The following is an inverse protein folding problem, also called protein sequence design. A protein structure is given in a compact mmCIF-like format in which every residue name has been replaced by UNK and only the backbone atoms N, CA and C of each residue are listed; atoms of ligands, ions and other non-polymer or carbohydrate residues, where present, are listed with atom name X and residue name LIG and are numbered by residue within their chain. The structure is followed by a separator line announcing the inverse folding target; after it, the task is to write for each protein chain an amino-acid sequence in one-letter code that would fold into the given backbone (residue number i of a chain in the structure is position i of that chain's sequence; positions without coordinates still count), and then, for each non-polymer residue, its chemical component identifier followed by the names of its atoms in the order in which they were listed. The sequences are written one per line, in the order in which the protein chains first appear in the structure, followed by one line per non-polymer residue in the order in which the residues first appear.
data_IF_721741277896
#
_entry.id   IF_721741277896
#
_cell.length_a   1.000
_cell.length_b   1.000
_cell.length_c   1.000
_cell.angle_alpha   90.00
_cell.angle_beta   90.00
_cell.angle_gamma   90.00
#
_symmetry.space_group_name_H-M   'P 1'
#
loop_
_entity.id
_entity.type
_entity.pdbx_description
1 polymer ?
#
# COMPACT_ATOMS: atom_id res chain seq x y z
N UNK A 1 -32.31 -30.38 -34.96
CA UNK A 1 -32.06 -30.50 -34.11
C UNK A 1 -30.66 -29.27 -33.63
N UNK A 2 -31.05 -28.60 -32.93
CA UNK A 2 -30.87 -27.15 -32.13
C UNK A 2 -29.30 -27.67 -31.04
N UNK A 3 -28.66 -27.19 -31.86
CA UNK A 3 -27.18 -27.01 -30.66
C UNK A 3 -26.96 -25.68 -29.92
N UNK A 4 -27.73 -25.72 -29.20
CA UNK A 4 -27.36 -24.49 -28.19
C UNK A 4 -25.70 -24.26 -27.63
N UNK A 5 -25.72 -23.18 -28.04
CA UNK A 5 -24.05 -23.25 -27.50
C UNK A 5 -24.45 -22.48 -26.12
N UNK A 6 -23.57 -23.10 -25.57
CA UNK A 6 -23.20 -22.67 -23.74
C UNK A 6 -22.34 -21.51 -23.67
N UNK A 7 -23.00 -20.38 -23.59
CA UNK A 7 -22.41 -19.29 -23.27
C UNK A 7 -21.39 -19.75 -21.71
N UNK A 8 -19.77 -19.35 -21.67
CA UNK A 8 -19.16 -18.83 -20.72
C UNK A 8 -20.13 -18.21 -20.07
N UNK A 9 -20.67 -18.74 -18.41
CA UNK A 9 -21.52 -17.97 -17.85
C UNK A 9 -20.23 -17.73 -16.78
N UNK A 10 -20.01 -15.86 -17.08
CA UNK A 10 -19.25 -15.06 -15.80
C UNK A 10 -19.35 -15.37 -14.83
N UNK A 11 -18.33 -16.06 -13.99
CA UNK A 11 -18.34 -16.95 -12.61
C UNK A 11 -17.32 -15.95 -12.06
N UNK A 12 -17.84 -14.55 -11.45
CA UNK A 12 -17.56 -13.59 -10.71
C UNK A 12 -16.40 -14.22 -9.08
N UNK A 13 -15.45 -13.90 -9.11
CA UNK A 13 -15.05 -13.24 -8.27
C UNK A 13 -14.13 -14.88 -7.78
N UNK A 14 -12.75 -14.69 -8.31
CA UNK A 14 -11.51 -15.76 -8.04
C UNK A 14 -10.82 -15.61 -6.79
N UNK A 15 -11.35 -14.60 -6.12
CA UNK A 15 -10.71 -14.12 -4.93
C UNK A 15 -11.37 -15.56 -3.90
N UNK A 16 -9.84 -16.52 -3.54
CA UNK A 16 -10.18 -17.83 -3.00
C UNK A 16 -9.79 -17.32 -1.34
N UNK A 17 -10.78 -16.87 -0.67
CA UNK A 17 -10.66 -16.80 0.43
C UNK A 17 -10.33 -17.13 1.82
N UNK A 18 -10.11 -18.74 1.52
CA UNK A 18 -9.90 -18.99 2.35
C UNK A 18 -8.37 -19.48 2.61
N UNK A 19 -7.77 -19.40 0.92
CA UNK A 19 -6.38 -19.06 0.64
C UNK A 19 -5.54 -18.46 1.09
N UNK A 20 -6.27 -16.55 0.73
CA UNK A 20 -5.47 -15.13 0.95
C UNK A 20 -5.76 -15.17 2.56
N UNK A 21 -7.00 -15.88 3.50
CA UNK A 21 -6.69 -15.69 5.12
C UNK A 21 -5.13 -16.25 5.46
N UNK A 22 -4.89 -17.06 4.98
CA UNK A 22 -4.09 -17.92 5.22
C UNK A 22 -2.57 -17.44 5.29
N UNK A 23 -2.94 -16.63 3.73
CA UNK A 23 -1.31 -16.78 3.32
C UNK A 23 -1.03 -14.76 3.37
N UNK A 24 -2.10 -14.44 3.76
CA UNK A 24 -2.27 -13.07 3.11
C UNK A 24 -2.14 -12.25 1.73
N UNK A 25 -1.39 -13.46 0.75
CA UNK A 25 -1.31 -12.70 -0.51
C UNK A 25 -2.80 -12.64 -1.42
N UNK A 26 -2.87 -11.60 -2.04
CA UNK A 26 -3.29 -11.70 -3.35
C UNK A 26 -2.47 -11.82 -4.24
N UNK A 27 -2.93 -13.24 -5.37
CA UNK A 27 -2.42 -12.84 -6.33
C UNK A 27 -3.06 -13.46 -7.71
N UNK A 28 -3.34 -12.84 -8.83
CA UNK A 28 -4.65 -12.44 -9.96
C UNK A 28 -3.80 -12.27 -11.36
N UNK A 29 -4.28 -12.65 -12.15
CA UNK A 29 -4.11 -12.68 -13.66
C UNK A 29 -5.48 -12.00 -14.35
N UNK A 30 -5.91 -11.13 -14.17
CA UNK A 30 -7.38 -10.59 -14.65
C UNK A 30 -8.10 -9.37 -15.03
N UNK A 31 -8.67 -8.73 -15.67
CA UNK A 31 -8.68 -7.51 -16.06
C UNK A 31 -9.00 -6.58 -14.98
N UNK A 32 -8.81 -5.62 -15.55
CA UNK A 32 -8.75 -4.85 -14.55
C UNK A 32 -10.25 -3.91 -13.50
N UNK A 33 -11.36 -4.55 -14.18
CA UNK A 33 -12.35 -4.33 -13.33
C UNK A 33 -12.93 -5.64 -12.35
N UNK A 34 -12.77 -6.61 -12.62
CA UNK A 34 -12.31 -8.11 -11.79
C UNK A 34 -11.34 -7.87 -10.66
N UNK A 35 -10.29 -7.11 -10.83
CA UNK A 35 -8.96 -6.60 -9.61
C UNK A 35 -9.92 -5.80 -8.89
N UNK A 36 -10.42 -5.02 -9.72
CA UNK A 36 -11.11 -3.76 -8.33
C UNK A 36 -12.22 -3.91 -7.70
N UNK A 37 -12.78 -4.97 -8.16
CA UNK A 37 -14.06 -5.62 -7.88
C UNK A 37 -13.25 -6.84 -6.24
N UNK A 38 -12.41 -7.17 -6.70
CA UNK A 38 -12.12 -8.25 -5.79
C UNK A 38 -11.20 -7.15 -4.86
N UNK A 39 -10.36 -6.05 -4.96
CA UNK A 39 -9.80 -5.07 -3.83
C UNK A 39 -10.90 -4.60 -3.25
N UNK A 40 -12.21 -4.34 -3.69
CA UNK A 40 -13.16 -3.62 -2.81
C UNK A 40 -13.89 -4.58 -2.04
N UNK A 41 -14.23 -6.20 -2.36
CA UNK A 41 -14.42 -7.38 -1.42
C UNK A 41 -12.91 -7.50 -0.53
N UNK A 42 -12.17 -7.26 -0.55
CA UNK A 42 -11.03 -7.19 0.67
C UNK A 42 -11.04 -6.04 1.72
N UNK A 43 -11.52 -4.86 1.24
CA UNK A 43 -12.20 -3.20 2.00
C UNK A 43 -13.09 -3.81 2.46
N UNK A 44 -13.99 -4.04 2.07
CA UNK A 44 -15.45 -5.21 3.10
C UNK A 44 -15.11 -5.60 4.03
N UNK A 45 -14.48 -7.15 3.34
CA UNK A 45 -13.82 -7.99 4.56
C UNK A 45 -12.81 -7.10 6.38
N UNK A 46 -12.16 -6.21 5.42
CA UNK A 46 -10.82 -5.28 6.41
C UNK A 46 -12.53 -4.64 7.37
N UNK A 47 -13.06 -3.56 6.75
CA UNK A 47 -13.67 -2.67 7.59
C UNK A 47 -15.06 -3.58 8.38
N UNK A 48 -15.36 -4.82 8.30
CA UNK A 48 -15.73 -5.96 9.13
C UNK A 48 -15.20 -6.48 10.34
N UNK A 49 -13.75 -6.87 9.72
CA UNK A 49 -12.84 -7.20 10.72
C UNK A 49 -12.71 -5.76 11.92
N UNK A 50 -12.46 -4.73 11.41
CA UNK A 50 -12.60 -2.88 12.30
C UNK A 50 -13.55 -3.05 13.07
N UNK A 51 -14.76 -3.43 12.58
CA UNK A 51 -16.54 -2.96 12.90
C UNK A 51 -16.43 -4.36 14.53
N UNK A 52 -16.16 -5.32 14.08
CA UNK A 52 -15.85 -6.44 14.93
C UNK A 52 -14.86 -6.02 16.46
N UNK A 53 -13.51 -5.71 16.15
CA UNK A 53 -12.84 -5.57 16.90
C UNK A 53 -12.95 -4.00 17.70
N UNK A 54 -13.99 -3.22 17.15
CA UNK A 54 -14.66 -2.06 18.10
C UNK A 54 -15.45 -2.33 18.80
N UNK A 55 -16.51 -3.36 18.14
CA UNK A 55 -17.52 -4.39 19.10
C UNK A 55 -16.44 -4.10 20.38
N UNK A 56 -16.15 -5.74 20.22
CA UNK A 56 -15.52 -6.47 21.38
C UNK A 56 -14.58 -5.64 22.18
N UNK A 57 -13.76 -4.49 21.63
CA UNK A 57 -13.34 -3.37 22.50
C UNK A 57 -14.85 -2.50 23.37
N UNK A 58 -15.72 -2.20 23.13
CA UNK A 58 -16.44 -1.46 23.97
C UNK A 58 -17.17 -2.82 24.75
N UNK A 59 -17.40 -3.78 24.56
CA UNK A 59 -18.18 -5.29 25.29
C UNK A 59 -16.84 -5.53 26.24
N UNK A 60 -15.85 -5.55 25.97
CA UNK A 60 -14.90 -5.73 27.19
C UNK A 60 -14.59 -4.45 28.33
N UNK A 61 -14.70 -3.28 27.53
CA UNK A 61 -14.96 -2.50 28.72
C UNK A 61 -16.35 -1.88 29.23
N UNK A 62 -17.33 -2.70 28.64
CA UNK A 62 -18.48 -2.39 29.60
C UNK A 62 -18.45 -3.80 30.74
N UNK A 63 -17.80 -4.90 30.27
CA UNK A 63 -17.74 -5.76 31.31
C UNK A 63 -16.89 -5.73 32.45
N UNK A 64 -15.85 -5.20 31.98
CA UNK A 64 -15.24 -4.42 32.82
C UNK A 64 -15.30 -3.19 33.90
N UNK A 65 -16.03 -2.42 33.36
CA UNK A 65 -17.23 -1.19 34.76
C UNK A 65 -18.45 -2.00 34.84
N UNK A 66 -18.92 -3.47 34.15
CA UNK A 66 -19.98 -3.99 35.31
C UNK A 66 -19.41 -4.43 36.49
N UNK A 67 -18.00 -5.29 35.94
CA UNK A 67 -17.38 -5.65 37.50
C UNK A 67 -17.41 -5.00 38.37
N UNK A 68 -16.65 -3.42 38.05
CA UNK A 68 -16.37 -2.63 39.69
C UNK A 68 -17.52 -2.36 39.84
N UNK A 69 -18.75 -1.93 39.37
CA UNK A 69 -20.00 -1.85 39.96
C UNK A 69 -20.65 -3.01 40.64
N UNK A 70 -20.14 -4.49 40.17
CA UNK A 70 -21.10 -5.61 41.04
C UNK A 70 -20.11 -5.97 42.45
N UNK A 71 -18.74 -5.37 42.25
CA UNK A 71 -18.13 -5.90 43.14
C UNK A 71 -18.44 -4.73 44.38
N UNK A 72 -19.22 -3.65 43.86
CA UNK A 72 -20.16 -2.81 45.27
C UNK A 72 -20.88 -3.33 46.25
N UNK A 73 -21.37 -4.60 45.90
CA UNK A 73 -22.53 -5.39 46.05
C UNK A 73 -22.41 -6.92 46.93
N UNK A 74 -22.44 -7.01 48.52
CA UNK A 74 -21.74 -8.42 48.62
C UNK A 74 -22.64 -9.57 48.24
N UNK A 75 -24.04 -9.64 47.70
CA UNK A 75 -24.11 -11.03 47.41
C UNK A 75 -24.13 -10.96 45.63
N UNK A 76 -23.39 -10.22 45.05
CA UNK A 76 -23.14 -10.04 43.35
C UNK A 76 -21.36 -10.82 43.41
N UNK A 77 -20.61 -10.82 44.03
CA UNK A 77 -19.36 -11.30 43.83
C UNK A 77 -19.21 -11.94 43.05
N UNK A 78 -20.24 -13.22 42.71
CA UNK A 78 -19.63 -14.47 41.85
C UNK A 78 -20.34 -13.90 40.29
N UNK A 79 -21.01 -13.08 40.40
CA UNK A 79 -21.51 -12.12 38.90
C UNK A 79 -20.26 -11.17 38.47
N UNK A 80 -19.64 -10.49 39.59
CA UNK A 80 -18.72 -9.64 39.35
C UNK A 80 -16.82 -10.64 38.98
N UNK A 81 -16.93 -11.63 39.60
CA UNK A 81 -15.83 -12.82 38.99
C UNK A 81 -16.13 -12.86 37.29
N UNK A 82 -17.68 -13.92 37.20
CA UNK A 82 -17.83 -14.17 35.78
C UNK A 82 -17.94 -12.91 34.88
N UNK A 83 -17.96 -11.50 35.34
CA UNK A 83 -17.97 -10.45 33.96
C UNK A 83 -16.73 -10.08 33.94
N UNK A 84 -15.86 -10.16 35.06
CA UNK A 84 -14.00 -9.88 34.51
C UNK A 84 -13.45 -10.80 33.80
N UNK A 85 -13.91 -12.65 34.29
CA UNK A 85 -13.01 -13.23 33.31
C UNK A 85 -13.80 -12.92 31.91
N UNK A 86 -14.98 -12.74 31.80
CA UNK A 86 -15.73 -12.57 30.09
C UNK A 86 -15.30 -11.12 29.46
N UNK A 87 -14.20 -10.31 30.44
CA UNK A 87 -13.90 -9.40 30.02
C UNK A 87 -12.83 -9.37 29.52
N UNK A 88 -11.33 -10.25 30.15
CA UNK A 88 -10.50 -10.96 29.72
C UNK A 88 -10.43 -12.07 28.73
N UNK A 89 -11.58 -12.99 28.76
CA UNK A 89 -11.63 -13.22 27.40
C UNK A 89 -12.13 -12.61 26.37
N UNK A 90 -12.77 -11.36 25.96
CA UNK A 90 -13.42 -10.21 24.99
C UNK A 90 -12.05 -10.16 24.44
N UNK A 91 -10.68 -9.54 25.55
CA UNK A 91 -9.46 -9.02 25.44
C UNK A 91 -8.82 -9.79 24.77
N UNK A 92 -8.89 -11.14 24.77
CA UNK A 92 -8.14 -11.92 24.53
C UNK A 92 -8.09 -12.16 22.87
N UNK A 93 -9.55 -12.32 22.79
CA UNK A 93 -10.26 -12.85 21.23
C UNK A 93 -9.78 -11.40 20.43
N UNK A 94 -10.05 -10.19 21.22
CA UNK A 94 -9.76 -8.93 20.01
C UNK A 94 -8.07 -9.16 19.73
N UNK A 95 -7.14 -9.51 20.99
CA UNK A 95 -5.94 -9.46 20.58
C UNK A 95 -5.56 -10.54 19.57
N UNK A 96 -6.16 -11.66 19.55
CA UNK A 96 -5.93 -12.25 18.44
C UNK A 96 -6.66 -12.12 16.59
N UNK A 97 -7.64 -11.06 16.49
CA UNK A 97 -8.46 -10.66 16.10
C UNK A 97 -7.62 -9.99 15.39
N UNK A 98 -6.59 -8.64 15.98
CA UNK A 98 -5.91 -7.86 15.52
C UNK A 98 -4.52 -8.28 14.98
N UNK A 99 -4.39 -9.59 15.14
CA UNK A 99 -3.53 -10.44 14.00
C UNK A 99 -3.77 -10.28 12.69
N UNK A 100 -5.21 -10.08 12.20
CA UNK A 100 -5.80 -10.45 10.74
C UNK A 100 -6.15 -9.02 10.30
N UNK A 101 -5.39 -7.45 11.09
CA UNK A 101 -5.68 -6.40 10.39
C UNK A 101 -4.76 -6.41 8.85
N UNK A 102 -5.52 -5.77 7.85
CA UNK A 102 -4.87 -5.50 7.25
C UNK A 102 -4.36 -4.04 6.75
N UNK A 103 -3.08 -3.83 6.11
CA UNK A 103 -2.43 -2.90 6.25
C UNK A 103 -3.94 -1.62 4.88
N UNK A 104 -4.92 -1.31 5.03
CA UNK A 104 -5.74 -0.66 3.99
C UNK A 104 -4.82 0.41 2.85
N UNK A 105 -3.64 0.70 3.26
CA UNK A 105 -3.00 1.82 2.47
C UNK A 105 -2.12 1.27 1.52
N UNK A 106 -2.21 -0.39 1.27
CA UNK A 106 -1.64 -0.91 0.54
C UNK A 106 -2.61 -1.31 -0.88
N UNK A 107 -3.78 -2.02 -0.42
CA UNK A 107 -4.98 -2.35 -1.64
C UNK A 107 -5.81 -0.91 -1.75
N UNK A 108 -5.21 -0.08 -1.44
CA UNK A 108 -5.94 1.26 -1.43
C UNK A 108 -5.09 1.78 -2.40
N UNK A 109 -3.93 1.93 -2.30
CA UNK A 109 -2.83 2.58 -3.13
C UNK A 109 -3.15 1.50 -5.26
N UNK A 110 -2.94 0.33 -4.42
CA UNK A 110 -3.81 -0.54 -6.00
C UNK A 110 -4.51 -0.33 -6.55
N UNK A 111 -5.54 -0.29 -5.78
CA UNK A 111 -7.23 0.19 -6.18
C UNK A 111 -7.11 1.91 -6.57
N UNK A 112 -6.73 3.08 -6.02
CA UNK A 112 -6.10 4.33 -7.02
C UNK A 112 -5.92 4.01 -8.11
N UNK A 113 -4.41 3.40 -8.01
CA UNK A 113 -3.94 3.40 -9.61
C UNK A 113 -4.30 2.82 -10.14
N UNK A 114 -5.16 1.43 -10.59
CA UNK A 114 -6.01 0.64 -11.36
C UNK A 114 -6.84 1.86 -12.10
N UNK A 115 -7.90 2.43 -11.14
CA UNK A 115 -9.12 3.49 -11.28
C UNK A 115 -7.96 4.53 -12.41
N UNK A 116 -7.04 5.06 -11.61
CA UNK A 116 -6.45 5.85 -12.66
C UNK A 116 -6.21 4.89 -14.06
N UNK A 117 -5.26 4.13 -13.82
CA UNK A 117 -4.64 3.54 -15.30
C UNK A 117 -5.91 3.03 -15.91
N UNK A 118 -7.14 2.69 -15.77
CA UNK A 118 -7.98 2.16 -16.55
C UNK A 118 -8.25 2.40 -18.12
N UNK A 119 -8.16 3.80 -18.06
CA UNK A 119 -8.75 4.83 -19.09
C UNK A 119 -7.16 4.16 -20.20
N UNK A 120 -6.33 4.44 -19.70
CA UNK A 120 -4.72 4.31 -20.54
C UNK A 120 -4.83 2.65 -20.52
N UNK A 121 -4.75 1.74 -20.22
CA UNK A 121 -4.70 0.42 -20.03
C UNK A 121 -5.87 -0.39 -20.90
N UNK A 122 -4.77 -1.10 -21.57
CA UNK A 122 -5.85 -2.01 -23.04
C UNK A 122 -6.49 -2.99 -21.88
N UNK A 123 -8.23 -2.77 -22.58
CA UNK A 123 -9.32 -2.91 -21.65
C UNK A 123 -9.19 -4.76 -22.14
N UNK A 124 -8.16 -5.42 -23.14
CA UNK A 124 -8.73 -6.47 -22.98
C UNK A 124 -7.42 -7.07 -22.67
N UNK A 125 -6.22 -6.52 -22.23
CA UNK A 125 -5.00 -7.54 -21.82
C UNK A 125 -5.45 -7.08 -19.99
N UNK A 126 -5.02 -8.23 -19.50
CA UNK A 126 -4.86 -8.69 -18.61
C UNK A 126 -3.79 -8.27 -17.43
N UNK A 127 -4.00 -7.37 -16.23
CA UNK A 127 -3.31 -7.30 -15.50
C UNK A 127 -2.44 -8.44 -14.41
N UNK A 128 -1.62 -8.24 -14.02
CA UNK A 128 -0.82 -9.35 -13.04
C UNK A 128 -0.66 -8.38 -11.79
N UNK A 129 -1.56 -9.25 -11.07
CA UNK A 129 -1.25 -8.36 -9.53
C UNK A 129 -0.43 -9.38 -8.66
N UNK A 130 0.17 -8.79 -7.82
CA UNK A 130 0.82 -9.83 -6.51
C UNK A 130 0.80 -8.54 -5.33
N UNK A 131 -0.27 -9.08 -4.34
CA UNK A 131 -0.41 -8.11 -3.14
C UNK A 131 -0.18 -8.53 -1.99
N UNK A 132 0.83 -8.99 -1.28
CA UNK A 132 0.93 -9.19 -0.29
C UNK A 132 0.85 -8.38 1.08
N UNK A 133 -0.61 -8.56 2.13
CA UNK A 133 -1.00 -8.08 3.03
C UNK A 133 -0.29 -8.55 4.33
N UNK A 134 0.19 -9.33 4.47
CA UNK A 134 0.84 -9.66 5.92
C UNK A 134 1.53 -8.71 6.21
N UNK A 135 1.75 -8.67 7.75
CA UNK A 135 2.59 -7.57 8.48
C UNK A 135 3.86 -7.60 7.74
N UNK A 136 4.49 -5.98 7.58
CA UNK A 136 6.05 -6.21 6.69
C UNK A 136 7.02 -6.62 8.27
N UNK A 137 6.81 -6.84 9.41
CA UNK A 137 7.57 -7.55 10.46
C UNK A 137 7.31 -9.16 10.91
N UNK A 138 6.61 -9.79 9.60
CA UNK A 138 6.46 -11.06 9.58
C UNK A 138 8.11 -11.91 9.53
N UNK A 139 8.14 -13.04 10.20
CA UNK A 139 9.45 -13.58 10.23
C UNK A 139 10.03 -13.76 8.78
N UNK A 140 9.10 -14.63 7.48
CA UNK A 140 9.06 -14.50 6.65
C UNK A 140 9.63 -13.59 5.86
N UNK A 141 9.66 -12.03 6.43
CA UNK A 141 10.16 -11.06 5.75
C UNK A 141 11.49 -10.35 6.38
N UNK A 142 12.12 -11.13 7.22
CA UNK A 142 13.57 -11.05 7.96
C UNK A 142 14.77 -11.22 7.13
N UNK A 143 15.20 -9.74 6.73
CA UNK A 143 16.30 -10.40 5.98
C UNK A 143 17.88 -10.74 7.00
N UNK A 144 17.49 -10.07 8.26
CA UNK A 144 18.66 -10.15 9.03
C UNK A 144 18.43 -9.86 10.51
N UNK A 145 19.36 -10.29 11.73
CA UNK A 145 19.09 -10.09 13.01
C UNK A 145 20.53 -9.26 13.10
N UNK A 146 20.93 -8.40 13.56
CA UNK A 146 22.56 -7.92 13.83
C UNK A 146 22.34 -6.73 14.70
N UNK A 147 23.41 -7.08 15.47
CA UNK A 147 23.94 -6.39 16.89
C UNK A 147 24.08 -4.93 16.25
N UNK A 148 24.06 -3.34 16.94
CA UNK A 148 24.35 -2.23 16.22
C UNK A 148 25.17 -1.72 17.83
N UNK A 149 26.16 -2.04 18.21
CA UNK A 149 26.62 -1.60 19.33
C UNK A 149 25.46 -1.73 20.79
N UNK A 150 25.06 -1.11 21.37
CA UNK A 150 24.19 -1.82 22.23
C UNK A 150 22.30 -2.10 22.33
N UNK A 151 22.35 -2.21 20.75
CA UNK A 151 20.79 -2.30 20.25
C UNK A 151 20.81 -3.77 19.18
N UNK A 152 19.94 -4.56 19.85
CA UNK A 152 19.81 -5.21 18.92
C UNK A 152 18.94 -5.18 17.30
N UNK A 153 19.35 -5.25 16.36
CA UNK A 153 18.43 -4.28 15.46
C UNK A 153 18.01 -6.07 14.60
N UNK A 154 16.72 -5.59 14.13
CA UNK A 154 16.36 -6.67 13.09
C UNK A 154 15.55 -5.89 12.26
N UNK A 155 16.15 -5.89 10.43
CA UNK A 155 16.07 -5.75 9.15
C UNK A 155 14.66 -5.91 8.47
N UNK A 156 13.90 -5.72 8.26
CA UNK A 156 12.89 -6.12 7.07
C UNK A 156 12.80 -6.12 5.64
N UNK A 157 12.34 -6.58 4.60
CA UNK A 157 12.09 -6.50 3.55
C UNK A 157 10.97 -6.91 2.92
N UNK A 158 9.96 -5.97 2.58
CA UNK A 158 8.96 -6.74 2.10
C UNK A 158 8.29 -6.06 0.92
N UNK A 159 8.64 -6.99 -0.41
CA UNK A 159 8.32 -6.82 -1.68
C UNK A 159 6.44 -6.93 -1.72
N UNK A 160 5.88 -5.63 -1.29
CA UNK A 160 4.30 -6.28 -0.82
C UNK A 160 3.87 -5.62 -2.31
N UNK A 161 4.02 -5.71 -3.23
CA UNK A 161 3.53 -5.23 -4.36
C UNK A 161 4.42 -5.41 -5.55
N UNK A 162 3.23 -6.32 -6.38
CA UNK A 162 3.99 -6.18 -8.20
C UNK A 162 2.62 -6.34 -8.72
N UNK A 163 3.21 -5.38 -9.97
CA UNK A 163 1.80 -5.05 -10.46
C UNK A 163 2.33 -5.60 -12.04
N UNK A 164 2.21 -5.82 -12.99
CA UNK A 164 1.93 -5.98 -14.32
C UNK A 164 1.34 -5.13 -15.54
N UNK A 165 0.87 -4.25 -16.42
CA UNK A 165 0.20 -4.37 -17.07
C UNK A 165 0.94 -3.82 -18.61
N UNK A 166 -0.43 -3.53 -19.38
CA UNK A 166 -0.14 -3.35 -21.09
C UNK A 166 -1.38 -2.27 -21.12
N UNK A 167 -0.17 -0.89 -21.94
CA UNK A 167 -1.48 0.35 -22.19
C UNK A 167 -1.22 0.08 -23.54
N UNK A 168 -2.41 0.34 -24.06
CA UNK A 168 -2.97 0.34 -25.53
C UNK A 168 -2.36 0.69 -26.55
N UNK A 169 -1.19 1.75 -26.09
CA UNK A 169 0.02 1.93 -26.63
C UNK A 169 0.36 1.04 -27.00
N UNK A 170 1.02 -0.54 -26.44
CA UNK A 170 1.74 -1.29 -26.32
C UNK A 170 2.80 -1.19 -25.64
N UNK A 171 3.12 -0.08 -24.77
CA UNK A 171 3.97 0.01 -23.68
C UNK A 171 3.58 -1.21 -22.32
N UNK A 172 4.64 -2.06 -21.75
CA UNK A 172 4.73 -2.78 -20.82
C UNK A 172 5.17 -1.94 -19.79
N UNK A 173 3.96 -1.64 -18.55
CA UNK A 173 4.23 -1.23 -17.27
C UNK A 173 4.47 -2.18 -16.21
N UNK A 174 4.99 -2.27 -15.39
CA UNK A 174 5.78 -2.72 -14.47
C UNK A 174 5.61 -1.66 -13.04
N UNK A 175 4.96 -2.06 -12.13
CA UNK A 175 5.12 -1.53 -10.54
C UNK A 175 5.32 -2.36 -9.63
N UNK A 176 6.32 -1.90 -8.71
CA UNK A 176 6.77 -2.64 -7.63
C UNK A 176 6.33 -1.81 -6.24
N UNK A 177 6.31 -1.94 -5.17
CA UNK A 177 6.77 -1.51 -3.88
C UNK A 177 7.45 -2.48 -2.68
N UNK A 178 8.05 -1.68 -2.31
CA UNK A 178 8.83 -2.28 -1.00
C UNK A 178 8.98 -1.92 0.05
N UNK A 179 8.57 -2.39 0.86
CA UNK A 179 8.59 -1.13 2.71
C UNK A 179 9.88 -2.09 3.12
N UNK A 180 10.69 -0.81 3.57
CA UNK A 180 11.88 -1.26 4.59
C UNK A 180 11.75 -1.01 5.94
N UNK A 181 11.45 -2.21 6.86
CA UNK A 181 11.63 -1.67 8.43
C UNK A 181 12.85 -1.85 9.16
N UNK A 182 13.44 -1.10 10.18
CA UNK A 182 14.15 -1.60 10.47
C UNK A 182 13.80 -1.56 12.37
N UNK A 183 13.53 -2.63 13.03
CA UNK A 183 13.35 -2.76 14.43
C UNK A 183 14.58 -2.91 15.55
N UNK A 184 14.33 -1.61 16.38
CA UNK A 184 15.43 -1.84 17.20
C UNK A 184 15.48 -2.03 18.86
N UNK A 185 16.02 -3.06 19.75
CA UNK A 185 15.37 -3.43 20.69
C UNK A 185 16.87 -3.25 21.70
N UNK A 186 16.91 -2.68 23.07
CA UNK A 186 17.84 -2.63 23.98
C UNK A 186 17.11 -2.44 25.21
N UNK A 187 17.53 -3.72 25.89
CA UNK A 187 17.34 -3.51 27.60
C UNK A 187 18.51 -3.76 28.42
N UNK A 188 17.83 -2.98 29.14
CA UNK A 188 19.47 -2.49 30.14
C UNK A 188 18.22 -2.12 31.96
N UNK A 189 19.31 -2.21 32.75
CA UNK A 189 18.52 -2.26 34.30
C UNK A 189 18.90 -0.82 35.12
N UNK A 190 18.55 -0.14 35.38
CA UNK A 190 18.56 1.18 35.85
C UNK A 190 19.44 1.07 37.16
N UNK A 191 19.32 1.99 37.76
CA UNK A 191 19.95 2.50 38.99
C UNK A 191 19.09 2.17 40.06
N UNK A 192 17.65 1.66 39.92
CA UNK A 192 16.93 1.74 40.90
C UNK A 192 16.63 -0.19 40.84
N UNK A 193 17.53 -0.82 40.00
CA UNK A 193 17.25 -2.84 39.94
C UNK A 193 16.23 -2.44 38.91
N UNK A 194 15.33 -1.77 38.50
CA UNK A 194 14.46 -2.19 37.53
C UNK A 194 14.72 -2.36 36.15
N UNK A 195 14.71 -3.43 35.55
CA UNK A 195 14.76 -3.74 34.41
C UNK A 195 13.68 -2.68 32.93
N UNK A 196 14.51 -2.01 31.82
CA UNK A 196 13.61 -1.34 31.50
C UNK A 196 14.21 -1.73 29.60
N UNK A 197 13.44 -1.37 29.01
CA UNK A 197 13.62 -2.18 27.47
C UNK A 197 12.94 -0.58 26.70
N UNK A 198 13.91 -0.48 25.74
CA UNK A 198 13.94 0.95 25.00
C UNK A 198 14.10 -0.25 23.57
N UNK A 199 12.30 0.61 22.39
CA UNK A 199 12.50 0.17 21.31
C UNK A 199 12.39 1.32 20.31
N UNK A 200 12.77 1.38 19.04
CA UNK A 200 13.24 2.20 18.29
C UNK A 200 12.22 1.47 16.80
N UNK A 201 11.71 1.97 15.86
CA UNK A 201 10.85 1.90 14.61
C UNK A 201 11.35 2.60 13.56
N UNK A 202 12.20 2.10 12.88
CA UNK A 202 12.23 3.05 11.20
C UNK A 202 11.86 2.18 9.87
N UNK A 203 10.86 2.76 9.23
CA UNK A 203 10.36 1.96 8.23
C UNK A 203 10.46 3.41 6.73
N UNK A 204 10.97 2.99 5.74
CA UNK A 204 10.69 3.36 4.68
C UNK A 204 9.89 2.70 3.41
N UNK A 205 9.12 3.41 2.51
CA UNK A 205 8.90 2.63 1.41
C UNK A 205 9.72 2.76 0.14
N UNK A 206 10.07 2.35 -0.86
CA UNK A 206 10.61 2.05 -1.93
C UNK A 206 9.35 1.85 -3.20
N UNK A 207 8.94 2.73 -3.92
CA UNK A 207 8.12 2.70 -5.06
C UNK A 207 9.18 2.50 -6.29
N UNK A 208 8.67 1.78 -7.58
CA UNK A 208 9.48 1.56 -8.50
C UNK A 208 8.59 1.43 -9.45
N UNK A 209 8.43 2.40 -10.37
CA UNK A 209 8.03 2.59 -11.68
C UNK A 209 8.24 1.99 -13.08
N UNK A 210 8.47 1.54 -14.27
CA UNK A 210 9.03 0.82 -15.34
C UNK A 210 8.40 0.88 -16.23
N UNK A 211 8.58 1.51 -17.39
CA UNK A 211 8.11 1.22 -18.80
C UNK A 211 8.93 0.56 -19.46
N UNK A 212 8.41 -0.54 -20.22
CA UNK A 212 9.12 -1.46 -21.73
C UNK A 212 8.72 -1.10 -22.82
N UNK A 213 9.32 -0.40 -23.92
CA UNK A 213 9.08 0.30 -24.79
C UNK A 213 9.57 -0.32 -26.01
N UNK A 214 9.07 -0.61 -27.29
CA UNK A 214 9.63 -1.12 -28.30
C UNK A 214 10.62 -0.55 -28.67
N UNK A 215 11.67 -0.75 -29.00
CA UNK A 215 13.17 0.15 -29.37
C UNK A 215 13.30 0.95 -30.96
N UNK A 216 12.62 0.66 -31.54
CA UNK A 216 12.04 1.19 -33.10
C UNK A 216 11.09 2.28 -32.77
N UNK A 217 10.40 2.52 -31.44
CA UNK A 217 9.88 3.59 -31.67
C UNK A 217 10.49 5.02 -30.98
N UNK A 218 11.41 4.54 -30.01
CA UNK A 218 12.38 5.35 -29.36
C UNK A 218 13.59 5.56 -29.81
N UNK A 219 14.04 5.69 -30.40
CA UNK A 219 16.10 5.47 -31.32
C UNK A 219 16.28 6.42 -30.09
N UNK A 220 17.91 5.95 -29.60
CA UNK A 220 18.36 6.77 -29.31
C UNK A 220 18.21 7.24 -27.30
N UNK A 221 17.07 6.18 -27.16
CA UNK A 221 16.46 6.19 -25.71
C UNK A 221 17.60 6.59 -24.76
N UNK A 222 18.55 5.86 -24.72
CA UNK A 222 19.77 5.61 -23.84
C UNK A 222 20.51 7.07 -23.63
N UNK A 223 20.66 7.94 -24.73
CA UNK A 223 21.38 9.37 -24.61
C UNK A 223 20.74 10.25 -24.27
N UNK A 224 19.35 9.65 -23.25
CA UNK A 224 18.96 10.88 -22.72
C UNK A 224 19.26 10.65 -21.29
N UNK A 225 19.42 9.62 -20.70
CA UNK A 225 19.62 9.47 -19.34
C UNK A 225 20.02 10.39 -18.48
N UNK A 226 20.75 11.59 -18.46
CA UNK A 226 21.08 12.26 -18.02
C UNK A 226 20.10 13.47 -17.94
N UNK A 227 19.68 14.15 -19.40
CA UNK A 227 18.69 14.95 -19.32
C UNK A 227 17.39 14.81 -18.50
N UNK A 228 16.69 13.43 -18.63
CA UNK A 228 15.79 12.43 -18.29
C UNK A 228 15.39 12.35 -16.89
N UNK A 229 16.78 12.79 -16.15
CA UNK A 229 16.81 13.33 -14.60
C UNK A 229 16.96 14.89 -14.59
N UNK A 230 16.71 15.37 -15.04
CA UNK A 230 16.48 16.93 -14.80
C UNK A 230 14.97 17.04 -15.45
N UNK A 231 14.75 16.45 -16.13
CA UNK A 231 12.97 16.31 -16.55
C UNK A 231 12.06 15.31 -15.23
N UNK A 232 12.73 14.73 -14.41
CA UNK A 232 12.07 13.91 -13.56
C UNK A 232 11.27 14.98 -12.30
N UNK A 233 10.23 15.30 -12.25
CA UNK A 233 8.99 15.97 -11.25
C UNK A 233 8.49 14.61 -10.25
N UNK A 234 8.86 15.13 -9.12
CA UNK A 234 8.53 14.21 -7.63
C UNK A 234 7.42 14.94 -6.71
N UNK A 235 6.62 14.60 -6.29
CA UNK A 235 5.53 15.24 -5.51
C UNK A 235 6.71 15.69 -4.07
N UNK A 236 6.28 16.80 -3.07
CA UNK A 236 7.04 17.17 -1.62
C UNK A 236 6.56 15.86 -1.27
N UNK A 237 7.73 15.39 -0.64
CA UNK A 237 8.08 14.25 0.13
C UNK A 237 8.47 12.98 -0.53
N UNK A 238 8.74 12.94 -1.41
CA UNK A 238 9.16 11.69 -2.79
C UNK A 238 10.58 12.01 -2.97
N UNK A 239 11.94 10.96 -2.38
CA UNK A 239 13.13 11.49 -3.15
C UNK A 239 13.20 10.33 -4.28
N UNK A 240 13.92 10.77 -5.27
CA UNK A 240 14.34 9.78 -6.42
C UNK A 240 15.22 9.30 -5.73
N UNK A 241 15.48 8.21 -5.96
CA UNK A 241 16.47 6.96 -5.70
C UNK A 241 17.35 6.85 -6.57
N UNK A 242 16.81 6.46 -8.17
CA UNK A 242 17.55 5.48 -9.30
C UNK A 242 16.26 6.49 -10.06
N UNK A 243 17.31 6.34 -11.31
CA UNK A 243 16.31 6.66 -12.42
C UNK A 243 17.24 5.65 -13.73
N UNK A 244 16.81 4.95 -14.41
CA UNK A 244 17.22 4.20 -15.69
C UNK A 244 16.85 4.07 -16.66
N UNK A 245 17.74 4.24 -17.77
CA UNK A 245 17.45 4.69 -18.93
C UNK A 245 18.18 3.64 -19.71
N UNK A 246 17.70 3.03 -20.69
CA UNK A 246 18.23 1.74 -21.20
C UNK A 246 17.63 1.52 -22.60
N UNK A 247 17.98 1.31 -24.11
CA UNK A 247 17.13 1.31 -25.15
C UNK A 247 15.83 0.80 -25.35
N UNK A 248 15.27 -0.13 -24.27
CA UNK A 248 14.04 -0.60 -24.48
C UNK A 248 13.21 -0.78 -23.15
N UNK A 249 13.85 0.16 -22.27
CA UNK A 249 12.95 0.49 -20.53
C UNK A 249 13.31 1.56 -20.26
N UNK A 250 12.47 2.31 -19.51
CA UNK A 250 13.01 3.35 -18.35
C UNK A 250 12.19 3.28 -16.97
N UNK A 251 13.45 2.88 -15.94
CA UNK A 251 13.05 2.70 -14.72
C UNK A 251 12.98 3.54 -13.74
N UNK A 252 11.84 4.13 -13.05
CA UNK A 252 12.23 5.33 -11.95
C UNK A 252 12.06 4.39 -10.61
N UNK A 253 12.93 4.89 -9.68
CA UNK A 253 12.95 4.44 -8.26
C UNK A 253 12.61 5.08 -7.51
N UNK A 254 11.56 5.51 -6.09
CA UNK A 254 11.29 6.70 -5.19
C UNK A 254 11.16 5.98 -4.43
N UNK A 255 11.97 6.99 -3.27
CA UNK A 255 11.62 6.70 -1.64
C UNK A 255 10.71 7.75 -1.11
N UNK A 256 10.01 6.69 0.08
CA UNK A 256 8.70 7.53 0.30
C UNK A 256 9.32 7.04 2.22
N UNK A 257 8.79 8.23 2.87
CA UNK A 257 8.60 8.12 3.99
C UNK A 257 7.64 7.06 4.43
N UNK A 258 7.96 6.13 6.16
CA UNK A 258 6.76 5.10 6.42
C UNK A 258 5.44 5.41 6.32
N UNK A 259 5.11 6.65 6.28
CA UNK A 259 3.46 7.28 7.03
C UNK A 259 2.96 7.76 5.56
N UNK A 260 3.39 6.96 4.71
CA UNK A 260 2.49 7.70 3.47
C UNK A 260 1.38 6.94 3.44
N UNK A 261 -0.10 7.89 2.45
CA UNK A 261 -1.63 7.33 2.55
C UNK A 261 -1.45 7.39 1.14
N UNK A 262 -2.49 6.28 0.77
CA UNK A 262 -2.96 5.95 -0.52
C UNK A 262 -3.46 7.00 -1.12
N UNK A 263 -4.46 7.66 -0.70
CA UNK A 263 -4.87 9.09 -1.07
C UNK A 263 -4.99 10.33 0.17
N UNK A 264 -4.58 11.07 0.05
CA UNK A 264 -4.98 11.70 1.65
C UNK A 264 -6.94 12.26 1.82
N UNK A 265 -6.90 12.03 2.72
CA UNK A 265 -8.76 12.37 3.17
C UNK A 265 -8.51 14.29 2.34
N UNK A 266 -9.90 13.86 1.35
CA UNK A 266 -10.16 15.08 0.94
C UNK A 266 -9.97 16.56 1.79
N UNK A 267 -9.40 17.51 1.66
CA UNK A 267 -9.67 18.90 2.75
C UNK A 267 -11.33 19.32 2.58
N UNK A 268 -11.87 19.10 3.84
CA UNK A 268 -12.85 20.04 3.59
C UNK A 268 -13.03 21.08 3.16
N UNK A 269 -14.01 21.56 2.44
CA UNK A 269 -14.21 22.69 1.21
C UNK A 269 -14.18 23.96 2.32
N UNK A 270 -13.53 24.94 2.05
CA UNK A 270 -14.17 26.24 2.74
C UNK A 270 -15.39 26.63 3.37
N UNK A 271 -16.09 25.90 2.67
CA UNK A 271 -17.74 26.27 3.12
C UNK A 271 -18.51 25.11 3.90
N UNK A 272 -17.52 24.28 3.86
CA UNK A 272 -17.70 23.02 5.43
C UNK A 272 -16.91 24.02 6.72
N UNK A 273 -16.40 24.39 6.92
CA UNK A 273 -15.85 24.77 7.95
C UNK A 273 -16.75 26.06 8.41
N UNK A 274 -17.37 25.47 10.04
CA UNK A 274 -17.72 27.12 10.30
C UNK A 274 -17.26 28.48 10.62
N UNK A 275 -17.71 29.13 10.42
CA UNK A 275 -17.03 30.60 10.72
C UNK A 275 -16.21 31.29 11.43
N UNK A 276 -16.39 30.40 12.46
CA UNK A 276 -15.75 30.83 13.83
C UNK A 276 -14.13 29.79 14.48
N UNK A 277 -14.08 28.71 13.75
CA UNK A 277 -12.74 28.03 13.62
C UNK A 277 -11.48 28.50 13.69
N UNK A 278 -10.50 28.71 14.03
CA UNK A 278 -9.13 29.61 13.71
C UNK A 278 -8.89 28.34 12.98
N UNK A 279 -7.84 28.20 11.68
CA UNK A 279 -7.37 27.28 10.82
C UNK A 279 -6.15 26.72 12.13
N UNK A 280 -6.57 25.17 12.59
CA UNK A 280 -5.49 24.80 13.01
C UNK A 280 -4.43 24.60 12.11
N UNK A 281 -3.06 24.70 12.68
CA UNK A 281 -1.25 24.39 11.73
C UNK A 281 -1.88 23.06 10.89
N UNK A 282 -2.16 23.12 9.77
CA UNK A 282 -2.36 21.66 9.00
C UNK A 282 -1.04 20.51 9.05
N UNK A 283 -1.43 19.70 10.49
CA UNK A 283 -0.53 18.80 10.39
C UNK A 283 0.19 18.59 8.74
N UNK A 284 1.47 18.38 8.87
CA UNK A 284 2.41 18.27 7.64
C UNK A 284 1.82 17.00 6.51
N UNK A 285 1.20 17.19 5.82
CA UNK A 285 0.16 16.64 5.13
C UNK A 285 1.08 15.23 4.69
N UNK A 286 0.61 14.00 5.04
CA UNK A 286 1.18 12.28 4.88
C UNK A 286 1.29 12.89 3.35
N UNK A 287 2.69 12.07 2.97
CA UNK A 287 2.69 11.92 1.31
C UNK A 287 1.78 10.98 0.67
N UNK A 288 1.09 11.37 -0.21
CA UNK A 288 0.60 11.18 -0.93
C UNK A 288 0.99 9.70 -2.34
N UNK A 289 1.06 8.52 -1.65
CA UNK A 289 1.82 7.66 -2.64
C UNK A 289 1.29 6.98 -4.03
N UNK A 290 -0.46 7.52 -3.85
CA UNK A 290 -1.02 7.37 -5.63
C UNK A 290 -0.71 8.75 -6.30
N UNK A 291 -0.82 10.07 -5.30
CA UNK A 291 0.01 10.80 -6.68
C UNK A 291 1.56 10.72 -7.26
N UNK A 292 2.71 10.19 -6.29
CA UNK A 292 3.55 9.96 -6.60
C UNK A 292 4.15 8.93 -7.49
N UNK A 293 3.30 8.07 -7.22
CA UNK A 293 3.25 6.65 -8.51
C UNK A 293 2.89 8.09 -9.39
N UNK A 294 1.81 8.23 -10.24
CA UNK A 294 1.05 9.08 -11.26
C UNK A 294 2.31 10.14 -11.73
N UNK A 295 2.73 10.68 -10.87
CA UNK A 295 3.97 11.42 -11.23
C UNK A 295 5.27 10.96 -11.70
N UNK A 296 5.15 9.57 -11.24
CA UNK A 296 6.62 8.98 -11.71
C UNK A 296 6.48 8.14 -13.21
N UNK A 297 4.82 8.16 -12.97
CA UNK A 297 4.46 7.29 -14.45
C UNK A 297 4.54 8.54 -15.86
N UNK A 298 4.09 10.16 -15.34
CA UNK A 298 4.19 11.29 -16.21
C UNK A 298 5.65 11.37 -16.64
N UNK A 299 6.56 11.75 -15.47
CA UNK A 299 7.83 11.80 -15.97
C UNK A 299 8.63 11.03 -16.85
N UNK A 300 8.09 9.49 -16.90
CA UNK A 300 8.86 8.53 -17.31
C UNK A 300 7.79 9.25 -18.97
N UNK A 301 6.51 9.23 -19.40
CA UNK A 301 6.25 9.44 -20.60
C UNK A 301 6.81 10.75 -21.00
N UNK A 302 7.01 11.85 -20.32
CA UNK A 302 7.71 12.80 -20.74
C UNK A 302 8.99 12.51 -21.33
N UNK A 303 9.76 11.58 -20.56
CA UNK A 303 11.62 10.79 -21.22
C UNK A 303 10.93 10.27 -22.63
N UNK A 304 10.03 9.47 -22.30
CA UNK A 304 10.05 8.91 -23.71
C UNK A 304 9.59 9.99 -25.05
N UNK A 305 8.69 10.88 -25.04
CA UNK A 305 8.11 12.06 -25.66
C UNK A 305 9.03 12.70 -26.25
N UNK A 306 10.18 13.00 -25.80
CA UNK A 306 11.17 13.93 -25.92
C UNK A 306 12.03 12.71 -26.97
N UNK A 307 12.10 11.59 -27.03
CA UNK A 307 13.06 10.71 -27.44
C UNK A 307 12.00 10.72 -28.92
N UNK A 308 11.07 10.39 -29.17
CA UNK A 308 10.06 10.00 -30.29
C UNK A 308 9.80 11.02 -31.02
N UNK A 309 10.16 12.34 -30.45
CA UNK A 309 10.11 13.57 -31.20
C UNK A 309 11.14 13.94 -32.44
N UNK A 310 12.88 13.39 -31.61
CA UNK A 310 13.97 13.31 -32.51
C UNK A 310 13.91 12.61 -33.18
N UNK A 311 13.18 11.44 -33.97
CA UNK A 311 12.96 10.35 -34.34
C UNK A 311 12.79 10.22 -35.35
N UNK A 312 12.25 11.41 -35.70
CA UNK A 312 10.66 11.60 -36.93
C UNK A 312 12.12 12.45 -37.93
N UNK A 313 12.94 12.12 -38.86
CA UNK A 313 13.38 13.00 -39.60
C UNK A 313 12.16 13.44 -41.15
N UNK A 314 12.37 14.49 -41.20
CA UNK A 314 11.28 15.33 -42.28
C UNK A 314 9.89 15.26 -41.66
N UNK A 315 9.85 17.09 -41.14
CA UNK A 315 8.78 17.90 -41.58
C UNK A 315 9.79 19.39 -41.69
N UNK A 316 10.92 18.99 -42.41
CA UNK A 316 11.62 20.88 -42.49
C UNK A 316 10.32 21.05 -43.91
N UNK A 317 9.73 21.64 -43.38
CA UNK A 317 8.60 23.11 -44.47
C UNK A 317 9.74 23.30 -45.35
N UNK A 318 9.85 23.32 -46.20
CA UNK A 318 10.28 24.15 -47.37
C UNK A 318 8.98 25.28 -47.44
N UNK A 319 9.43 26.21 -46.82
CA UNK A 319 8.47 27.70 -47.23
C UNK A 319 9.29 27.52 -48.93
N UNK A 320 8.39 28.53 -49.49
CA UNK A 320 8.73 29.12 -51.07
C UNK A 320 10.07 30.07 -50.55
#
# INVERSE_FOLDING_TARGET
MTARGRLPTLTAVSLELSEFQKTYVYETRAPVAEVLADLKALETLDAKAEQKRRMLWIAAWVCMGLTVALFLVPFLVLLAIASFATGIALFIIRSRASRSDLDDRRYGLVAALLQRFQVDLDANAPVDVKLDLAPVDAERKCVGKRKRGRWDSEDFADTWLSLHGRFADGTHLHLSAVAHLQKRRRTGRGSSGKTKTKTKRKGKSLLQVGLRVKPERFPGLTALEARARDAVKLPPGARLKRLRVAEDRVELRVLLDEDWVARPPKAPRPSEVPSGDRPRPEAPSKTDASRAVTMMLLSLYQVLNYSSSRGQPGNVRSLP
#
